data_IF_238738924219
#
_entry.id   IF_238738924219
#
_cell.length_a   1.000
_cell.length_b   1.000
_cell.length_c   1.000
_cell.angle_alpha   90.00
_cell.angle_beta   90.00
_cell.angle_gamma   90.00
#
_symmetry.space_group_name_H-M   'P 1'
#
loop_
_entity.id
_entity.type
_entity.pdbx_description
1 polymer ?
#
# COMPACT_ATOMS: atom_id res chain seq x y z
N UNK A 1 24.42 19.61 4.19
CA UNK A 1 23.77 19.04 2.64
C UNK A 1 22.25 19.03 2.91
N UNK A 2 21.82 19.52 1.90
CA UNK A 2 20.28 18.93 1.54
C UNK A 2 20.39 17.68 1.56
N UNK A 3 19.34 16.31 2.01
CA UNK A 3 19.30 15.17 1.05
C UNK A 3 18.39 15.16 -0.04
N UNK A 4 18.69 14.75 -0.77
CA UNK A 4 17.81 14.50 -1.88
C UNK A 4 16.54 13.41 -1.46
N UNK A 5 15.56 13.67 -2.12
CA UNK A 5 14.23 13.52 -1.83
C UNK A 5 13.89 11.98 -3.08
N UNK A 6 13.19 11.03 -2.84
CA UNK A 6 13.01 10.49 -3.90
C UNK A 6 11.52 10.42 -3.70
N UNK A 7 10.78 9.75 -4.95
CA UNK A 7 9.15 9.09 -4.52
C UNK A 7 9.37 7.90 -5.83
N UNK A 8 8.82 7.05 -5.13
CA UNK A 8 9.06 5.48 -5.79
C UNK A 8 7.28 5.22 -5.75
N UNK A 9 7.08 4.90 -6.95
CA UNK A 9 5.60 4.78 -7.52
C UNK A 9 5.63 2.82 -7.78
N UNK A 10 5.10 2.50 -6.93
CA UNK A 10 4.47 0.88 -6.80
C UNK A 10 3.11 0.56 -7.88
N UNK A 11 3.07 -0.04 -8.90
CA UNK A 11 2.39 -0.47 -9.46
C UNK A 11 1.68 -2.02 -9.28
N UNK A 12 0.47 -1.95 -9.62
CA UNK A 12 0.03 -3.49 -9.16
C UNK A 12 0.71 -4.86 -9.22
N UNK A 13 1.53 -4.77 -10.59
CA UNK A 13 2.57 -5.90 -10.69
C UNK A 13 3.91 -5.50 -9.97
N UNK A 14 4.21 -4.40 -9.44
CA UNK A 14 5.46 -4.58 -8.84
C UNK A 14 4.84 -5.09 -7.03
N UNK A 15 3.47 -5.26 -7.04
CA UNK A 15 3.26 -5.66 -5.54
C UNK A 15 2.28 -7.22 -6.01
N UNK A 16 2.09 -7.48 -6.68
CA UNK A 16 1.18 -9.42 -6.91
C UNK A 16 0.44 -9.17 -6.35
N UNK A 17 -0.71 -9.89 -6.53
CA UNK A 17 -2.29 -10.55 -6.55
C UNK A 17 -2.14 -11.34 -4.92
N UNK A 18 -1.80 -12.42 -4.55
CA UNK A 18 -1.47 -13.10 -3.69
C UNK A 18 -0.91 -12.44 -2.51
N UNK A 19 -0.91 -13.33 -1.13
CA UNK A 19 -0.52 -12.60 -0.27
C UNK A 19 1.05 -12.87 -0.18
N UNK A 20 1.15 -14.60 -0.63
CA UNK A 20 2.57 -14.85 -0.57
C UNK A 20 3.24 -14.19 -1.71
N UNK A 21 2.73 -13.56 -3.24
CA UNK A 21 3.39 -12.94 -3.93
C UNK A 21 4.03 -11.28 -3.32
N UNK A 22 2.61 -10.85 -2.50
CA UNK A 22 2.97 -9.48 -2.08
C UNK A 22 4.71 -9.83 -1.25
N UNK A 23 4.20 -10.47 -0.60
CA UNK A 23 5.78 -10.69 0.51
C UNK A 23 6.59 -10.89 -0.05
N UNK A 24 6.61 -11.88 -0.95
CA UNK A 24 7.91 -11.42 -2.27
C UNK A 24 8.14 -10.66 -2.85
N UNK A 25 7.40 -9.61 -3.36
CA UNK A 25 7.20 -8.47 -3.86
C UNK A 25 8.11 -7.61 -2.84
N UNK A 26 7.28 -7.31 -1.76
CA UNK A 26 8.03 -6.23 -0.85
C UNK A 26 9.30 -6.62 -0.26
N UNK A 27 10.16 -7.90 -0.27
CA UNK A 27 11.04 -7.98 0.05
C UNK A 27 12.22 -7.91 -0.98
N UNK A 28 11.65 -7.55 -2.70
CA UNK A 28 12.43 -7.39 -3.49
C UNK A 28 12.17 -5.93 -3.40
N UNK A 29 11.42 -4.75 -3.33
CA UNK A 29 11.23 -3.83 -3.34
C UNK A 29 12.15 -3.26 -1.88
N UNK A 30 11.93 -3.77 -1.06
CA UNK A 30 12.10 -3.51 0.45
C UNK A 30 14.09 -3.00 0.35
N UNK A 31 14.69 -4.42 -0.83
CA UNK A 31 16.11 -4.38 -0.86
C UNK A 31 16.65 -3.33 -2.00
N UNK A 32 16.01 -2.76 -2.75
CA UNK A 32 15.99 -1.17 -3.88
C UNK A 32 15.66 -0.03 -2.62
N UNK A 33 14.78 -0.10 -2.07
CA UNK A 33 14.67 1.34 -0.84
C UNK A 33 15.97 1.15 0.31
N UNK A 34 16.53 0.33 0.46
CA UNK A 34 17.13 0.42 1.79
C UNK A 34 18.38 1.08 1.02
N UNK A 35 18.90 0.26 -0.07
CA UNK A 35 19.79 1.09 -1.19
C UNK A 35 20.11 2.70 -1.27
N UNK A 36 19.16 3.07 -1.75
CA UNK A 36 18.48 4.33 -1.57
C UNK A 36 18.93 5.34 -0.16
N UNK A 37 18.42 4.65 0.97
CA UNK A 37 18.31 5.40 2.06
C UNK A 37 19.75 5.27 2.90
N UNK A 38 20.43 3.87 2.38
CA UNK A 38 21.89 4.01 2.31
C UNK A 38 22.61 5.43 1.82
N UNK A 39 21.58 5.55 0.74
CA UNK A 39 23.01 6.38 0.23
C UNK A 39 22.48 7.98 0.36
N UNK A 40 22.06 8.07 1.65
CA UNK A 40 21.13 9.40 2.17
C UNK A 40 19.97 9.68 0.84
N UNK A 41 19.44 9.30 0.47
CA UNK A 41 17.95 9.66 0.04
C UNK A 41 16.98 9.86 1.49
N UNK A 42 16.00 10.46 0.78
CA UNK A 42 14.67 10.51 1.40
C UNK A 42 13.52 9.86 0.70
N UNK A 43 12.97 8.83 0.94
CA UNK A 43 12.06 8.13 0.43
C UNK A 43 10.66 8.39 0.38
N UNK A 44 10.08 8.15 -0.26
CA UNK A 44 8.55 8.50 -0.40
C UNK A 44 8.25 7.50 -1.13
N UNK A 45 6.91 6.44 -0.69
CA UNK A 45 6.71 5.56 -1.74
C UNK A 45 4.97 5.47 -1.72
N UNK A 46 4.19 5.29 -3.33
CA UNK A 46 3.57 5.54 -3.35
C UNK A 46 3.41 4.08 -3.96
N UNK A 47 1.68 3.60 -3.90
CA UNK A 47 1.36 2.09 -4.60
C UNK A 47 -0.26 2.32 -5.10
N UNK A 48 -0.34 1.35 -6.22
CA UNK A 48 -1.30 1.19 -6.20
C UNK A 48 -1.96 0.04 -5.49
N UNK A 49 -3.41 -0.65 -5.74
CA UNK A 49 -3.87 -1.05 -4.35
C UNK A 49 -5.26 -2.40 -4.82
N UNK A 50 -5.40 -2.61 -6.48
CA UNK A 50 -6.06 -2.67 -7.53
C UNK A 50 -6.75 -4.25 -6.66
N UNK A 51 -5.62 -5.43 -6.59
CA UNK A 51 -6.18 -6.49 -6.45
C UNK A 51 -6.47 -6.66 -4.78
N UNK A 52 -5.69 -5.86 -3.88
CA UNK A 52 -5.49 -5.89 -2.47
C UNK A 52 -7.08 -5.54 -2.31
N UNK A 53 -7.46 -4.24 -2.82
CA UNK A 53 -9.04 -4.11 -2.59
C UNK A 53 -10.39 -4.59 -3.04
N UNK A 54 -9.72 -5.59 -4.00
CA UNK A 54 -10.90 -6.30 -4.61
C UNK A 54 -11.02 -7.56 -3.86
N UNK A 55 -9.87 -7.80 -3.38
CA UNK A 55 -9.94 -9.02 -2.16
C UNK A 55 -10.53 -8.72 -0.99
N UNK A 56 -10.18 -7.90 -0.31
CA UNK A 56 -10.90 -7.26 0.67
C UNK A 56 -12.34 -7.28 0.68
N UNK A 57 -12.78 -6.33 -0.61
CA UNK A 57 -14.43 -5.94 -0.63
C UNK A 57 -14.70 -7.20 -0.09
N UNK A 58 -14.45 -8.18 -1.44
CA UNK A 58 -14.87 -9.44 -1.46
C UNK A 58 -15.30 -10.12 -0.59
N UNK A 59 -14.17 -10.31 0.48
CA UNK A 59 -14.35 -10.66 1.64
C UNK A 59 -15.29 -10.22 2.77
N UNK A 60 -14.94 -9.06 2.51
CA UNK A 60 -15.70 -8.31 3.68
C UNK A 60 -17.40 -8.78 3.52
N UNK A 61 -17.95 -8.49 2.15
CA UNK A 61 -19.26 -8.57 2.03
C UNK A 61 -19.88 -10.01 2.05
N UNK A 62 -19.06 -10.75 1.64
CA UNK A 62 -19.29 -12.33 2.04
C UNK A 62 -19.35 -12.29 3.22
N UNK A 63 -18.54 -11.96 4.24
CA UNK A 63 -18.52 -12.26 5.86
C UNK A 63 -19.97 -11.36 6.09
N UNK A 64 -20.15 -10.20 5.65
CA UNK A 64 -21.91 -9.44 5.97
C UNK A 64 -22.85 -10.05 5.20
N UNK A 65 -22.73 -10.53 4.22
CA UNK A 65 -23.71 -11.58 3.92
C UNK A 65 -24.24 -12.66 4.86
N UNK A 66 -23.21 -13.44 5.08
CA UNK A 66 -23.21 -14.17 5.82
C UNK A 66 -23.58 -14.08 7.45
N UNK A 67 -23.66 -12.62 8.27
CA UNK A 67 -23.75 -11.91 9.17
C UNK A 67 -23.97 -10.88 9.16
N UNK A 68 -25.41 -10.66 8.37
CA UNK A 68 -26.24 -9.03 8.04
C UNK A 68 -25.70 -8.09 9.16
N UNK A 69 -25.75 -8.56 10.32
CA UNK A 69 -25.78 -7.83 11.39
C UNK A 69 -24.35 -6.20 11.36
N UNK A 70 -23.50 -7.00 10.42
CA UNK A 70 -21.94 -6.05 10.00
C UNK A 70 -22.21 -5.45 9.26
N UNK A 71 -23.46 -5.34 8.29
CA UNK A 71 -23.75 -4.43 7.26
C UNK A 71 -22.58 -4.77 6.12
N UNK A 72 -22.95 -4.30 4.78
CA UNK A 72 -22.30 -3.94 3.89
C UNK A 72 -20.54 -2.77 4.22
N UNK A 73 -19.24 -3.45 4.11
CA UNK A 73 -18.57 -2.23 3.91
C UNK A 73 -17.93 -1.65 2.73
N UNK A 74 -17.96 -0.29 2.81
CA UNK A 74 -18.11 0.85 1.51
C UNK A 74 -16.90 0.52 0.65
N UNK A 75 -16.64 0.38 -0.29
CA UNK A 75 -15.47 0.49 -1.33
C UNK A 75 -14.50 1.23 -0.54
N UNK A 76 -14.42 2.10 0.13
CA UNK A 76 -13.70 3.54 0.56
C UNK A 76 -12.73 2.99 1.89
N UNK A 77 -13.78 2.14 2.91
CA UNK A 77 -13.13 1.98 3.59
C UNK A 77 -12.25 0.11 3.38
N UNK A 78 -13.02 -0.47 2.24
CA UNK A 78 -12.41 -1.37 2.23
C UNK A 78 -10.59 -0.94 1.21
N UNK A 79 -10.65 0.34 0.27
CA UNK A 79 -9.43 0.62 0.13
C UNK A 79 -8.97 1.66 1.27
N UNK A 80 -9.07 2.11 2.49
CA UNK A 80 -8.28 2.34 3.30
C UNK A 80 -7.89 1.24 4.35
N UNK A 81 -8.39 -0.25 4.09
CA UNK A 81 -7.71 -1.32 4.93
C UNK A 81 -6.70 -1.74 3.97
N UNK A 82 -6.69 -1.70 2.42
CA UNK A 82 -6.11 -2.01 1.35
C UNK A 82 -4.23 -1.15 1.76
N UNK A 83 -4.47 0.12 2.07
CA UNK A 83 -3.11 1.11 2.29
C UNK A 83 -2.57 0.29 3.66
N UNK A 84 -3.13 -0.09 4.38
CA UNK A 84 -2.78 -0.38 5.83
C UNK A 84 -2.03 -2.28 5.42
N UNK A 85 -2.67 -3.15 4.58
CA UNK A 85 -2.40 -4.42 4.56
C UNK A 85 -0.82 -4.25 3.16
N UNK A 86 -1.15 -3.15 2.25
CA UNK A 86 0.35 -2.97 1.54
C UNK A 86 1.23 -2.56 2.71
N UNK A 87 1.12 -0.70 3.12
CA UNK A 87 1.63 -0.61 3.64
C UNK A 87 2.70 -1.12 4.96
N UNK A 88 2.25 -1.93 5.74
CA UNK A 88 1.78 -2.91 6.83
C UNK A 88 3.51 -3.80 5.98
N UNK A 89 2.97 -4.85 4.86
CA UNK A 89 4.32 -5.13 4.34
C UNK A 89 5.41 -4.70 3.93
N UNK A 90 5.29 -3.61 3.15
CA UNK A 90 6.01 -2.58 2.85
C UNK A 90 7.10 -2.12 3.97
N UNK A 91 6.32 -1.77 5.14
CA UNK A 91 6.95 -1.37 6.35
C UNK A 91 8.12 -2.35 6.91
N UNK A 92 7.11 -3.39 7.02
CA UNK A 92 8.27 -4.33 7.93
C UNK A 92 9.25 -4.84 6.46
N UNK A 93 9.12 -5.16 5.28
CA UNK A 93 10.08 -5.78 4.62
C UNK A 93 11.34 -4.65 4.70
N UNK A 94 11.58 -3.51 4.71
CA UNK A 94 11.98 -1.94 4.19
C UNK A 94 12.71 -1.99 5.78
N UNK A 95 12.20 -1.91 6.86
CA UNK A 95 12.60 -1.92 8.34
C UNK A 95 14.01 -3.31 8.28
N UNK A 96 13.35 -4.39 8.06
CA UNK A 96 14.69 -5.50 8.15
C UNK A 96 15.48 -5.39 7.26
N UNK A 97 15.33 -5.04 5.93
CA UNK A 97 16.91 -4.44 5.49
C UNK A 97 17.57 -3.53 5.85
N UNK A 98 16.98 -2.46 6.12
CA UNK A 98 17.90 -1.56 7.12
C UNK A 98 18.70 -2.03 8.17
N UNK A 99 17.29 -2.72 8.94
CA UNK A 99 18.19 -3.31 10.33
C UNK A 99 19.73 -4.48 10.20
N UNK A 100 19.53 -4.82 8.74
CA UNK A 100 20.66 -5.90 8.00
C UNK A 100 21.59 -4.63 7.33
N UNK A 101 21.37 -3.61 7.50
CA UNK A 101 22.63 -3.08 7.03
C UNK A 101 23.19 -1.97 7.88
N UNK A 102 22.66 -2.28 9.22
CA UNK A 102 22.97 -1.56 9.95
C UNK A 102 22.59 0.29 10.29
N UNK A 103 21.30 -0.07 9.89
CA UNK A 103 20.68 1.71 9.68
C UNK A 103 19.79 1.27 10.51
N UNK A 104 19.35 2.35 11.42
CA UNK A 104 18.10 2.76 12.74
C UNK A 104 17.21 3.32 11.88
N UNK A 105 16.16 3.59 11.26
CA UNK A 105 15.40 4.31 10.45
C UNK A 105 13.97 3.85 11.07
N UNK A 106 13.01 5.00 10.96
CA UNK A 106 11.49 4.36 11.27
C UNK A 106 11.12 4.26 9.92
N UNK A 107 10.62 3.17 9.79
CA UNK A 107 9.13 3.46 8.26
C UNK A 107 8.14 3.61 8.77
N UNK A 108 7.48 4.88 8.12
CA UNK A 108 5.64 4.83 8.86
C UNK A 108 5.09 4.91 7.10
N UNK A 109 3.79 4.37 7.95
CA UNK A 109 2.55 3.84 6.71
C UNK A 109 1.70 5.39 7.02
N UNK A 110 0.75 6.09 5.64
CA UNK A 110 0.27 7.20 6.05
C UNK A 110 -0.92 6.45 5.34
N UNK A 111 -2.27 6.95 6.15
CA UNK A 111 -3.12 6.75 5.08
C UNK A 111 -3.85 7.87 4.57
N UNK A 112 -3.73 7.80 3.49
CA UNK A 112 -4.05 8.81 2.40
C UNK A 112 -6.06 8.71 1.98
N UNK A 113 -6.02 10.14 2.37
CA UNK A 113 -7.57 10.45 1.31
C UNK A 113 -7.30 11.36 0.22
N UNK A 114 -8.34 11.41 -0.70
CA UNK A 114 -8.11 12.12 -1.93
C UNK A 114 -9.26 12.57 -2.06
N UNK A 115 -9.62 14.34 -2.18
CA UNK A 115 -10.99 14.41 -2.34
C UNK A 115 -10.89 14.86 -4.07
N UNK A 116 -12.35 14.23 -4.26
CA UNK A 116 -12.83 14.40 -5.45
C UNK A 116 -13.65 15.34 -5.92
N UNK A 117 -14.02 16.03 -7.30
CA UNK A 117 -15.13 16.51 -7.19
C UNK A 117 -16.50 15.75 -7.40
N UNK A 118 -17.42 16.30 -6.86
CA UNK A 118 -18.74 15.39 -7.22
C UNK A 118 -19.27 15.67 -8.62
N UNK A 119 -18.97 16.46 -8.93
CA UNK A 119 -19.43 16.21 -10.83
C UNK A 119 -18.43 16.04 -11.81
N UNK A 120 -17.92 15.14 -11.19
CA UNK A 120 -16.84 14.38 -12.32
C UNK A 120 -17.52 13.87 -12.82
N UNK A 121 -16.95 13.46 -14.30
CA UNK A 121 -17.76 12.55 -15.12
C UNK A 121 -17.78 11.17 -15.13
N UNK A 122 -16.39 10.93 -13.80
CA UNK A 122 -16.81 9.27 -13.59
C UNK A 122 -17.15 8.56 -12.75
N UNK A 123 -18.44 9.60 -12.08
CA UNK A 123 -19.20 9.18 -11.51
C UNK A 123 -20.79 9.27 -12.45
N UNK A 124 -20.80 9.22 -13.46
CA UNK A 124 -21.64 9.47 -14.38
C UNK A 124 -22.06 8.31 -15.20
N UNK A 125 -20.23 8.29 -15.12
CA UNK A 125 -19.89 7.12 -16.81
C UNK A 125 -18.35 6.66 -16.50
N UNK A 126 -18.43 5.79 -15.32
CA UNK A 126 -17.83 5.16 -14.67
C UNK A 126 -16.69 4.08 -16.08
N UNK A 127 -15.38 4.13 -15.90
CA UNK A 127 -14.72 3.30 -16.48
C UNK A 127 -14.77 1.92 -16.21
#
# INVERSE_FOLDING_TARGET
>A
MKKKKIVIALGHEALGTTLPEQKEATKRTAKAVADFIRDDYQVVITHSNGPQVGMIHTAMNEFCRLYPEYTATPMSVCSAMSQGYIGYDLQNAIRAELLNKGIYKTVSTVLTQVVVDPYDEAFYKPK
#
